data_IF_105682229559
#
_entry.id   IF_105682229559
#
_cell.length_a   1.000
_cell.length_b   1.000
_cell.length_c   1.000
_cell.angle_alpha   90.00
_cell.angle_beta   90.00
_cell.angle_gamma   90.00
#
_symmetry.space_group_name_H-M   'P 1'
#
loop_
_entity.id
_entity.type
_entity.pdbx_description
1 polymer ?
#
# COMPACT_ATOMS: atom_id res chain seq x y z
N UNK A 1 0.33 -22.65 -14.69
CA UNK A 1 0.59 -22.07 -13.43
C UNK A 1 1.49 -20.69 -14.14
N UNK A 2 1.32 -19.83 -13.12
CA UNK A 2 1.32 -18.13 -13.44
C UNK A 2 2.90 -18.03 -13.40
N UNK A 3 3.97 -17.91 -14.50
CA UNK A 3 5.06 -17.75 -14.30
C UNK A 3 5.80 -16.17 -14.20
N UNK A 4 4.62 -15.52 -12.94
CA UNK A 4 5.24 -13.91 -12.85
C UNK A 4 4.93 -14.06 -11.38
N UNK A 5 6.08 -13.08 -10.77
CA UNK A 5 6.07 -12.16 -9.64
C UNK A 5 4.89 -11.57 -9.04
N UNK A 6 4.35 -11.41 -7.83
CA UNK A 6 3.70 -10.55 -7.11
C UNK A 6 3.85 -9.70 -5.98
N UNK A 7 3.31 -9.02 -6.02
CA UNK A 7 3.85 -7.91 -4.16
C UNK A 7 2.85 -8.77 -3.65
N UNK A 8 3.13 -9.17 -2.30
CA UNK A 8 1.57 -9.26 -1.60
C UNK A 8 1.88 -8.60 -0.12
N UNK A 9 0.19 -7.97 -0.02
CA UNK A 9 -0.10 -7.17 1.20
C UNK A 9 -0.47 -8.25 2.31
N UNK A 10 0.11 -7.66 3.49
CA UNK A 10 -0.29 -8.66 4.27
C UNK A 10 -0.79 -7.73 5.48
N UNK A 11 -1.86 -8.15 5.89
CA UNK A 11 -2.65 -7.49 7.02
C UNK A 11 -2.42 -7.58 8.41
N UNK A 12 -1.91 -7.19 9.03
CA UNK A 12 -1.64 -7.86 10.68
C UNK A 12 -2.62 -7.31 11.69
N UNK A 13 -2.97 -6.59 11.57
CA UNK A 13 -4.74 -6.13 11.91
C UNK A 13 -5.69 -5.45 11.13
N UNK A 14 -6.73 -5.35 11.13
CA UNK A 14 -8.25 -4.72 10.46
C UNK A 14 -8.59 -3.43 11.56
N UNK A 15 -7.49 -3.35 12.87
CA UNK A 15 -7.71 -2.62 13.92
C UNK A 15 -6.89 -0.67 13.12
N UNK A 16 -7.56 0.40 13.56
CA UNK A 16 -6.70 1.28 13.44
C UNK A 16 -7.20 2.36 14.39
N UNK A 17 -6.09 3.07 14.61
CA UNK A 17 -6.51 4.52 16.15
C UNK A 17 -7.04 5.66 14.77
N UNK A 18 -7.00 5.38 13.39
CA UNK A 18 -7.99 6.68 12.58
C UNK A 18 -8.79 6.32 12.18
N UNK A 19 -9.10 7.64 11.53
CA UNK A 19 -11.23 7.06 10.92
C UNK A 19 -10.73 8.12 9.86
N UNK A 20 -9.47 7.72 8.45
CA UNK A 20 -9.07 8.58 7.34
C UNK A 20 -10.54 8.54 6.60
N UNK A 21 -10.61 9.72 5.73
CA UNK A 21 -11.88 10.18 4.81
C UNK A 21 -12.37 9.21 3.89
N UNK A 22 -10.54 8.63 3.25
CA UNK A 22 -10.95 7.82 2.09
C UNK A 22 -10.70 6.26 2.48
N UNK A 23 -10.79 6.15 3.66
CA UNK A 23 -10.44 4.61 4.44
C UNK A 23 -11.75 4.11 4.59
N UNK A 24 -12.31 2.97 3.68
CA UNK A 24 -13.81 2.54 4.11
C UNK A 24 -14.00 1.12 5.05
N UNK A 25 -12.95 1.57 5.65
CA UNK A 25 -12.59 0.31 7.00
C UNK A 25 -14.36 -0.18 7.93
N UNK A 26 -15.20 0.67 7.66
CA UNK A 26 -16.28 0.29 8.53
C UNK A 26 -17.15 -0.56 7.71
N UNK A 27 -16.66 -1.33 6.10
CA UNK A 27 -17.39 -1.81 5.54
C UNK A 27 -16.99 -3.58 6.20
N UNK A 28 -15.87 -3.45 6.80
CA UNK A 28 -14.77 -4.37 6.92
C UNK A 28 -16.00 -5.71 8.37
N UNK A 29 -16.33 -6.80 7.34
CA UNK A 29 -17.58 -7.98 8.14
C UNK A 29 -17.32 -7.72 9.08
N UNK A 30 -16.31 -8.25 9.64
CA UNK A 30 -15.46 -9.10 10.89
C UNK A 30 -13.86 -8.15 10.93
N UNK A 31 -13.77 -7.46 11.92
CA UNK A 31 -12.25 -6.57 12.48
C UNK A 31 -11.86 -8.02 12.68
N UNK A 32 -9.83 -8.20 12.22
CA UNK A 32 -9.46 -9.12 12.74
C UNK A 32 -7.83 -9.03 12.91
N UNK A 33 -7.29 -9.67 14.31
CA UNK A 33 -5.73 -9.52 14.20
C UNK A 33 -5.46 -10.82 13.99
N UNK A 34 -4.30 -11.05 13.41
CA UNK A 34 -2.95 -11.71 12.59
C UNK A 34 -2.69 -12.51 14.32
N UNK A 35 -2.72 -13.67 14.29
CA UNK A 35 -2.05 -14.49 15.22
C UNK A 35 -1.08 -14.91 14.51
N UNK A 36 0.41 -15.34 15.62
CA UNK A 36 1.84 -15.13 15.05
C UNK A 36 1.62 -16.62 14.34
N UNK A 37 1.20 -17.66 14.72
CA UNK A 37 1.30 -18.77 13.58
C UNK A 37 1.15 -18.68 12.40
N UNK A 38 -0.22 -17.88 12.58
CA UNK A 38 -0.53 -17.68 10.82
C UNK A 38 0.61 -16.43 10.40
N UNK A 39 1.07 -15.72 10.74
CA UNK A 39 2.23 -14.86 10.04
C UNK A 39 3.42 -15.81 9.92
N UNK A 40 4.09 -16.73 10.94
CA UNK A 40 4.84 -17.88 10.52
C UNK A 40 4.27 -18.20 9.00
N UNK A 41 3.06 -18.73 8.73
CA UNK A 41 2.89 -19.98 8.02
C UNK A 41 2.86 -18.54 6.37
N UNK A 42 2.91 -17.54 6.43
CA UNK A 42 2.74 -16.24 5.50
C UNK A 42 4.11 -15.91 5.42
N UNK A 43 5.26 -16.32 6.50
CA UNK A 43 7.06 -16.16 5.92
C UNK A 43 7.22 -17.17 5.15
N UNK A 44 6.54 -18.43 5.53
CA UNK A 44 7.28 -19.87 4.72
C UNK A 44 6.69 -19.72 3.02
N UNK A 45 5.32 -19.14 3.16
CA UNK A 45 5.30 -18.77 1.54
C UNK A 45 5.85 -17.98 0.84
N UNK A 46 6.65 -16.76 1.46
CA UNK A 46 7.14 -16.23 0.60
C UNK A 46 8.29 -16.30 -0.04
N UNK A 47 8.43 -17.09 -1.02
CA UNK A 47 9.02 -17.08 -1.75
C UNK A 47 10.02 -15.97 -2.68
N UNK A 48 11.11 -15.70 -3.18
CA UNK A 48 11.55 -14.94 -4.09
C UNK A 48 11.34 -14.83 -5.60
N UNK A 49 10.89 -16.36 -6.06
CA UNK A 49 10.51 -16.40 -7.32
C UNK A 49 9.34 -15.99 -7.59
N UNK A 50 8.81 -16.20 -6.42
CA UNK A 50 6.85 -15.96 -6.25
C UNK A 50 7.04 -14.62 -6.19
N UNK A 51 7.61 -13.87 -5.66
CA UNK A 51 7.04 -12.57 -4.71
C UNK A 51 8.38 -11.83 -4.88
N UNK A 52 8.11 -10.31 -5.62
CA UNK A 52 9.15 -9.81 -5.11
C UNK A 52 9.25 -8.68 -4.30
N UNK A 53 8.18 -8.74 -3.25
CA UNK A 53 7.99 -7.98 -2.35
C UNK A 53 7.27 -8.35 -1.88
N UNK A 54 7.34 -7.85 0.20
CA UNK A 54 6.10 -8.12 0.58
C UNK A 54 5.59 -6.49 1.31
N UNK A 55 4.43 -6.85 1.70
CA UNK A 55 3.68 -5.18 1.96
C UNK A 55 3.11 -5.32 3.45
N UNK A 56 3.61 -5.13 4.59
CA UNK A 56 2.82 -5.17 5.79
C UNK A 56 2.15 -4.09 5.48
N UNK A 57 0.69 -3.86 5.05
CA UNK A 57 0.10 -2.81 4.95
C UNK A 57 -1.46 -3.51 4.58
N UNK A 58 -2.87 -2.93 5.22
CA UNK A 58 -4.44 -3.24 5.04
C UNK A 58 -4.95 -2.23 5.10
N UNK A 59 -5.98 -2.39 5.98
CA UNK A 59 -7.34 -1.48 6.35
C UNK A 59 -6.77 -1.00 7.85
N UNK A 60 -6.16 -1.91 8.30
CA UNK A 60 -5.69 -1.10 9.91
C UNK A 60 -4.20 -0.75 10.21
N UNK A 61 -3.82 -0.38 10.94
CA UNK A 61 -2.40 0.27 11.43
C UNK A 61 -2.06 -0.85 11.90
N UNK A 62 -0.66 -1.04 11.43
CA UNK A 62 -0.32 -2.21 11.93
C UNK A 62 0.56 -2.29 13.42
N UNK A 63 1.00 -0.85 13.58
CA UNK A 63 1.69 -0.48 14.76
C UNK A 63 0.58 -0.70 16.26
N UNK A 64 -1.03 -1.17 15.59
CA UNK A 64 -1.97 -1.34 16.91
C UNK A 64 -2.07 -2.66 16.81
N UNK A 65 -1.43 -3.25 16.58
CA UNK A 65 -1.08 -5.14 16.55
C UNK A 65 -0.12 -5.31 17.96
N UNK A 66 -0.96 -6.17 18.68
CA UNK A 66 -0.41 -6.28 20.30
C UNK A 66 0.87 -7.08 20.04
N UNK A 67 0.76 -7.83 19.15
CA UNK A 67 2.00 -8.80 18.47
C UNK A 67 3.36 -7.91 17.73
N UNK A 68 3.06 -6.37 17.74
CA UNK A 68 4.01 -5.79 16.62
C UNK A 68 5.40 -6.17 16.75
N UNK A 69 6.00 -5.76 18.26
CA UNK A 69 7.76 -6.41 18.25
C UNK A 69 8.02 -7.63 17.76
N UNK A 70 7.27 -8.96 18.42
CA UNK A 70 7.60 -9.74 17.85
C UNK A 70 7.46 -10.00 16.25
N UNK A 71 6.01 -9.82 15.67
CA UNK A 71 6.02 -9.87 14.29
C UNK A 71 7.17 -8.77 13.43
N UNK A 72 7.41 -7.75 13.93
CA UNK A 72 8.78 -7.32 13.01
C UNK A 72 9.86 -7.99 13.20
N UNK A 73 10.44 -8.75 14.40
CA UNK A 73 11.26 -9.37 14.72
C UNK A 73 11.71 -10.90 13.22
N UNK A 74 10.48 -11.15 13.65
CA UNK A 74 10.07 -12.08 12.31
C UNK A 74 10.30 -11.95 11.19
N UNK A 75 10.37 -10.70 10.58
CA UNK A 75 10.44 -10.29 9.25
C UNK A 75 12.09 -10.49 8.94
N UNK A 76 12.63 -10.87 10.08
CA UNK A 76 14.38 -11.04 9.42
C UNK A 76 14.36 -13.18 8.99
N UNK A 77 13.02 -13.73 9.06
CA UNK A 77 13.04 -14.76 8.94
C UNK A 77 12.78 -15.21 7.29
N UNK A 78 12.52 -14.15 6.51
CA UNK A 78 12.01 -13.54 5.08
C UNK A 78 13.61 -13.23 4.19
N UNK A 79 13.59 -14.33 3.22
CA UNK A 79 14.56 -12.85 2.17
C UNK A 79 13.67 -12.35 1.34
N UNK A 80 12.35 -12.37 0.79
CA UNK A 80 11.91 -11.46 0.38
C UNK A 80 12.29 -10.29 0.89
N UNK A 81 11.87 -9.20 0.48
CA UNK A 81 12.18 -7.48 1.11
C UNK A 81 11.02 -7.06 1.02
N UNK A 82 10.67 -6.82 2.64
CA UNK A 82 9.60 -6.23 3.18
C UNK A 82 9.08 -4.46 3.07
N UNK A 83 8.30 -4.35 2.86
CA UNK A 83 7.43 -2.63 2.99
C UNK A 83 6.96 -3.00 4.53
N UNK A 84 6.60 -1.43 4.84
CA UNK A 84 5.50 -1.27 5.78
C UNK A 84 4.98 0.00 5.74
N UNK A 85 3.43 -0.19 5.66
CA UNK A 85 2.53 1.47 5.55
C UNK A 85 1.89 1.16 7.12
N UNK A 86 2.30 2.69 7.37
CA UNK A 86 2.16 3.28 8.96
C UNK A 86 1.13 4.98 8.55
N UNK A 87 0.22 4.61 9.77
CA UNK A 87 -0.91 6.31 10.02
C UNK A 87 1.00 7.12 10.26
N UNK A 88 1.71 6.78 11.37
CA UNK A 88 3.18 7.79 11.63
C UNK A 88 3.07 7.70 13.32
N UNK A 89 1.84 8.25 14.08
CA UNK A 89 1.33 8.08 14.78
C UNK A 89 1.97 7.60 15.94
N UNK A 90 2.02 6.21 15.85
CA UNK A 90 2.81 5.83 16.87
C UNK A 90 4.20 5.10 16.89
N UNK A 91 4.61 5.84 15.92
CA UNK A 91 6.23 5.13 15.75
C UNK A 91 6.50 6.38 16.32
N UNK A 92 6.98 5.84 18.02
CA UNK A 92 8.16 6.35 18.71
C UNK A 92 9.52 5.60 18.57
N UNK A 93 10.53 6.25 19.30
CA UNK A 93 11.94 6.17 19.07
C UNK A 93 12.22 4.60 19.15
N UNK A 94 11.60 4.05 19.94
CA UNK A 94 11.82 1.94 20.59
C UNK A 94 11.32 1.26 18.96
N UNK A 95 9.93 2.01 18.71
CA UNK A 95 9.52 1.22 17.45
C UNK A 95 10.19 1.12 15.91
N UNK A 96 11.09 2.69 15.99
CA UNK A 96 11.78 2.84 14.69
C UNK A 96 13.09 1.77 14.67
N UNK A 97 13.81 2.05 15.84
CA UNK A 97 15.40 1.39 16.30
C UNK A 97 14.80 0.09 16.12
N UNK A 98 13.46 -0.94 16.26
CA UNK A 98 13.53 -2.10 16.35
C UNK A 98 12.97 -2.62 14.59
N UNK A 99 12.38 -1.20 13.81
CA UNK A 99 12.68 -1.96 12.40
C UNK A 99 13.55 -1.25 11.48
N UNK A 100 14.37 -0.70 11.89
CA UNK A 100 15.80 -0.35 11.21
C UNK A 100 16.47 -1.64 10.87
N UNK A 101 16.78 -2.04 9.40
CA UNK A 101 17.22 -3.25 8.70
C UNK A 101 16.48 -4.44 8.58
N UNK A 102 15.04 -4.63 9.06
CA UNK A 102 13.71 -5.29 8.91
C UNK A 102 13.26 -5.10 8.43
N UNK A 103 12.87 -3.34 8.12
CA UNK A 103 11.72 -3.51 7.21
C UNK A 103 12.69 -2.57 6.18
N UNK A 104 12.57 -2.89 5.13
CA UNK A 104 13.58 -2.14 3.66
C UNK A 104 12.53 -0.87 3.63
N UNK A 105 11.72 -0.73 3.66
CA UNK A 105 11.04 0.61 3.19
C UNK A 105 9.65 0.78 4.56
N UNK A 106 9.51 1.36 5.16
CA UNK A 106 8.47 2.25 5.93
C UNK A 106 8.53 3.61 5.36
N UNK A 107 6.61 3.43 4.73
CA UNK A 107 6.39 4.37 4.13
C UNK A 107 4.77 5.24 5.03
N UNK A 108 5.26 6.24 5.82
CA UNK A 108 4.61 7.11 6.30
C UNK A 108 3.24 7.77 5.92
N UNK A 109 2.26 7.56 6.15
CA UNK A 109 1.15 8.37 5.17
C UNK A 109 1.26 9.92 5.75
N UNK A 110 0.71 10.78 4.91
CA UNK A 110 0.58 12.04 5.52
C UNK A 110 0.70 12.93 3.97
N UNK A 111 -0.81 13.55 4.93
CA UNK A 111 -1.23 14.84 3.75
C UNK A 111 -1.57 16.14 3.68
N UNK A 112 -0.70 16.57 4.80
CA UNK A 112 -0.46 18.08 4.40
C UNK A 112 0.11 18.39 6.28
N UNK A 113 0.88 19.61 5.74
CA UNK A 113 1.65 20.78 6.81
C UNK A 113 0.43 21.57 7.81
N UNK A 114 -0.53 21.64 7.17
CA UNK A 114 -1.63 22.18 7.44
C UNK A 114 -2.62 21.41 8.33
N UNK A 115 -2.57 21.59 9.88
CA UNK A 115 -3.39 20.58 10.45
C UNK A 115 -4.87 20.54 10.12
N UNK A 116 -5.01 21.82 9.86
CA UNK A 116 -7.29 21.26 10.04
C UNK A 116 -7.21 20.62 8.70
N UNK A 117 -6.23 20.17 7.49
CA UNK A 117 -6.20 19.95 6.32
C UNK A 117 -5.97 18.56 6.51
N UNK A 118 -4.87 18.35 7.45
CA UNK A 118 -4.58 16.66 7.91
C UNK A 118 -5.11 16.06 8.83
N UNK A 119 -6.15 16.76 10.01
CA UNK A 119 -6.74 16.13 10.84
C UNK A 119 -8.10 16.01 10.19
N UNK A 120 -8.53 16.72 9.33
CA UNK A 120 -10.20 16.59 8.33
C UNK A 120 -9.96 15.13 7.86
N UNK A 121 -8.51 14.82 7.19
CA UNK A 121 -8.45 13.85 6.07
C UNK A 121 -8.36 12.56 7.19
N UNK A 122 -7.41 12.54 8.03
CA UNK A 122 -6.67 11.63 9.07
C UNK A 122 -7.67 11.48 10.37
N UNK A 123 -8.62 12.10 10.37
CA UNK A 123 -9.61 11.74 11.68
C UNK A 123 -8.93 10.94 12.79
N UNK A 124 -8.83 11.73 13.84
CA UNK A 124 -8.53 10.82 15.22
C UNK A 124 -6.90 10.68 15.31
N UNK A 125 -6.19 11.24 14.25
CA UNK A 125 -4.36 11.41 14.62
C UNK A 125 -4.69 12.74 14.83
N UNK A 126 -3.10 13.05 15.37
CA UNK A 126 -2.62 14.20 15.63
C UNK A 126 -1.55 14.26 14.72
N UNK A 127 -1.83 16.12 14.03
CA UNK A 127 -0.30 16.22 13.00
C UNK A 127 0.78 16.22 13.49
N UNK A 128 1.21 17.04 14.82
CA UNK A 128 2.31 17.35 15.66
C UNK A 128 2.63 16.51 15.91
N UNK A 129 2.07 15.11 16.04
CA UNK A 129 3.01 13.71 16.65
C UNK A 129 3.28 13.27 15.24
N UNK A 130 2.75 12.93 14.25
CA UNK A 130 3.01 12.83 13.11
C UNK A 130 3.96 12.85 12.49
N UNK A 131 4.40 14.57 12.72
CA UNK A 131 5.69 15.58 11.96
C UNK A 131 6.28 15.15 12.52
N UNK A 132 6.97 15.29 14.39
CA UNK A 132 7.51 15.02 15.25
C UNK A 132 8.16 13.74 14.92
N UNK A 133 7.00 12.37 14.81
CA UNK A 133 7.62 10.75 14.59
C UNK A 133 8.64 10.81 13.14
N UNK A 134 8.02 11.60 12.22
CA UNK A 134 8.44 11.68 10.43
C UNK A 134 10.04 12.23 10.88
N UNK A 135 10.33 13.24 11.72
CA UNK A 135 11.54 13.66 12.08
C UNK A 135 12.53 12.98 12.87
N UNK A 136 11.93 12.30 13.90
CA UNK A 136 12.53 10.93 14.17
C UNK A 136 13.09 9.82 13.58
N UNK A 137 12.31 9.28 12.45
CA UNK A 137 12.32 8.42 11.54
C UNK A 137 13.63 9.02 10.47
N UNK A 138 13.40 10.01 10.09
CA UNK A 138 14.36 10.71 9.36
C UNK A 138 15.78 10.36 10.32
N UNK A 139 15.88 10.94 11.24
CA UNK A 139 17.33 10.68 11.89
C UNK A 139 17.80 9.49 13.01
N UNK A 140 16.88 8.61 12.77
CA UNK A 140 17.19 7.02 13.67
C UNK A 140 17.35 6.41 12.96
N UNK A 141 16.43 5.94 11.87
CA UNK A 141 16.53 5.01 10.34
C UNK A 141 17.61 5.10 9.66
N UNK A 142 18.74 4.30 9.51
CA UNK A 142 19.95 4.03 8.38
C UNK A 142 19.82 2.84 7.92
N UNK A 143 18.87 1.54 8.09
CA UNK A 143 18.92 0.62 7.05
C UNK A 143 17.62 0.80 6.30
N UNK A 144 17.18 1.22 7.02
CA UNK A 144 15.28 1.51 6.40
C UNK A 144 15.15 2.63 5.29
N UNK A 145 14.61 2.39 4.48
CA UNK A 145 14.53 3.35 3.84
C UNK A 145 13.38 4.35 4.21
N UNK A 146 13.17 5.62 4.38
CA UNK A 146 12.08 6.47 4.88
C UNK A 146 11.68 6.83 3.29
N UNK A 147 9.90 6.81 3.42
CA UNK A 147 8.94 7.18 2.42
C UNK A 147 8.16 7.88 2.98
N UNK A 148 7.52 8.62 2.83
CA UNK A 148 5.86 9.15 2.48
C UNK A 148 5.18 8.99 1.73
N UNK A 149 3.87 8.86 2.11
CA UNK A 149 3.04 8.82 1.06
C UNK A 149 2.30 9.92 1.06
N UNK A 150 1.79 10.65 0.00
CA UNK A 150 0.81 11.71 0.08
C UNK A 150 -0.48 11.63 -0.36
N UNK A 151 -1.42 11.88 0.56
CA UNK A 151 -2.61 12.02 0.45
C UNK A 151 -3.40 12.42 -1.26
N UNK A 152 -4.08 12.01 -2.32
CA UNK A 152 -4.11 12.57 -3.70
C UNK A 152 -5.34 12.75 -3.39
N UNK A 153 -6.15 13.92 -2.05
CA UNK A 153 -7.62 14.49 -1.96
C UNK A 153 -7.67 16.05 -2.51
N UNK A 154 -8.39 16.17 -2.75
CA UNK A 154 -9.02 17.66 -3.45
C UNK A 154 -8.33 18.89 -2.65
N UNK A 155 -8.83 18.25 -0.88
CA UNK A 155 -8.77 19.09 0.06
C UNK A 155 -7.31 19.69 0.26
N UNK A 156 -6.18 18.35 -0.28
CA UNK A 156 -4.82 18.81 0.41
C UNK A 156 -4.31 19.24 -0.72
N UNK A 157 -4.74 19.47 -2.14
CA UNK A 157 -3.94 20.03 -3.74
C UNK A 157 -3.30 20.74 -3.29
N UNK A 158 -4.00 22.15 -2.60
CA UNK A 158 -3.13 23.53 -2.29
C UNK A 158 -2.50 23.35 -1.66
N UNK A 159 -2.07 22.55 -0.36
CA UNK A 159 -1.04 22.36 0.51
C UNK A 159 0.32 21.59 0.06
N UNK A 160 -0.24 20.38 -0.73
CA UNK A 160 0.83 20.02 -1.16
C UNK A 160 2.72 20.18 -1.44
N UNK A 161 2.59 21.61 -2.05
CA UNK A 161 3.74 21.91 -2.57
C UNK A 161 4.45 22.40 -1.16
N UNK A 162 3.69 23.07 -0.13
CA UNK A 162 3.96 23.32 1.10
C UNK A 162 4.72 21.99 1.94
N UNK A 163 3.77 21.23 1.91
CA UNK A 163 4.12 19.80 2.81
C UNK A 163 5.22 18.78 2.11
N UNK A 164 5.68 18.67 0.36
CA UNK A 164 6.71 18.77 -0.11
C UNK A 164 7.80 19.36 0.33
N UNK A 165 7.57 20.61 0.09
CA UNK A 165 9.35 21.35 0.66
C UNK A 165 9.49 20.64 2.29
N UNK A 166 8.22 21.11 3.29
CA UNK A 166 8.57 20.41 4.29
C UNK A 166 9.06 19.48 4.43
N UNK A 167 8.29 18.22 4.29
CA UNK A 167 9.43 16.39 4.35
C UNK A 167 10.65 16.37 3.60
N UNK A 168 10.90 17.24 2.43
CA UNK A 168 12.39 17.59 1.95
C UNK A 168 13.32 18.02 3.02
N UNK A 169 13.25 19.39 3.53
CA UNK A 169 13.77 20.15 4.58
C UNK A 169 14.10 18.75 5.74
N UNK A 170 13.19 18.42 6.12
CA UNK A 170 13.54 16.96 7.20
C UNK A 170 14.02 15.57 6.32
N UNK A 171 14.84 15.67 5.15
CA UNK A 171 15.50 14.49 4.88
C UNK A 171 14.65 13.43 4.12
N UNK A 172 13.48 13.61 4.00
CA UNK A 172 13.12 12.76 3.40
C UNK A 172 13.12 12.69 1.84
N UNK A 173 13.75 12.09 1.52
CA UNK A 173 14.25 12.05 -0.11
C UNK A 173 13.02 10.66 -0.98
N UNK A 174 12.31 10.08 -0.60
CA UNK A 174 11.21 9.26 -1.33
C UNK A 174 9.99 9.53 -1.38
N UNK A 175 9.50 10.40 -1.29
CA UNK A 175 8.07 11.24 -1.09
C UNK A 175 6.92 10.27 -2.92
N UNK A 176 6.05 9.59 -2.39
CA UNK A 176 5.50 8.87 -3.04
C UNK A 176 3.96 9.73 -3.33
N UNK A 177 3.51 9.78 -4.52
CA UNK A 177 1.97 9.67 -4.29
C UNK A 177 1.34 8.76 -5.91
N UNK A 178 -0.31 8.82 -5.25
CA UNK A 178 -0.99 7.83 -6.74
C UNK A 178 -1.34 9.35 -7.54
N UNK A 179 -1.64 9.08 -8.61
CA UNK A 179 -2.02 10.32 -9.40
C UNK A 179 -3.63 10.36 -9.44
N UNK A 180 -4.24 9.44 -9.00
CA UNK A 180 -5.68 9.64 -8.49
C UNK A 180 -5.73 8.22 -6.89
N UNK A 181 -7.12 8.99 -6.06
CA UNK A 181 -7.07 8.45 -5.23
C UNK A 181 -8.05 6.62 -5.53
N UNK A 182 -7.60 5.64 -5.02
CA UNK A 182 -8.31 4.61 -5.46
C UNK A 182 -9.60 4.32 -4.24
N UNK A 183 -10.68 4.66 -5.46
CA UNK A 183 -12.18 4.47 -5.07
C UNK A 183 -11.99 2.82 -4.58
N UNK A 184 -12.09 3.18 -2.95
CA UNK A 184 -11.70 1.98 -2.08
C UNK A 184 -13.73 1.65 -1.64
N UNK A 185 -14.35 0.65 -2.76
CA UNK A 185 -15.85 0.56 -2.56
C UNK A 185 -16.89 2.01 -3.14
N UNK A 186 -16.51 2.72 -4.02
CA UNK A 186 -17.04 3.87 -4.48
C UNK A 186 -17.31 5.24 -4.08
N UNK A 187 -16.21 5.25 -2.76
CA UNK A 187 -16.83 6.86 -1.98
C UNK A 187 -16.27 8.20 -2.64
N UNK A 188 -15.23 8.11 -3.18
CA UNK A 188 -14.47 8.96 -3.56
C UNK A 188 -14.00 9.17 -4.76
N UNK A 189 -14.50 9.88 -5.91
CA UNK A 189 -14.09 10.49 -7.24
C UNK A 189 -13.03 11.96 -7.21
N UNK A 190 -12.30 12.03 -7.61
CA UNK A 190 -11.30 12.78 -7.95
C UNK A 190 -12.20 13.67 -9.42
N UNK A 191 -12.51 14.82 -9.74
CA UNK A 191 -12.31 15.24 -10.56
C UNK A 191 -11.19 15.54 -12.02
N UNK A 192 -11.74 14.68 -13.08
CA UNK A 192 -10.32 15.16 -14.02
C UNK A 192 -9.32 16.38 -13.61
N UNK A 193 -10.14 17.43 -13.66
CA UNK A 193 -9.25 18.39 -13.22
C UNK A 193 -8.48 18.04 -11.71
N UNK A 194 -8.85 17.41 -10.90
CA UNK A 194 -7.83 17.42 -9.69
C UNK A 194 -6.77 16.57 -9.88
N UNK A 195 -7.27 14.97 -10.89
CA UNK A 195 -6.12 13.82 -11.52
C UNK A 195 -5.24 15.12 -12.36
N UNK A 196 -5.76 16.02 -13.24
CA UNK A 196 -4.73 16.71 -13.83
C UNK A 196 -3.81 17.49 -12.78
N UNK A 197 -4.17 17.87 -12.28
CA UNK A 197 -3.10 19.12 -10.82
C UNK A 197 -2.23 17.91 -10.37
N UNK A 198 -3.16 16.61 -10.01
CA UNK A 198 -1.83 15.97 -9.31
C UNK A 198 -0.54 15.47 -9.92
N UNK A 199 -1.23 15.05 -11.43
CA UNK A 199 -0.19 14.34 -12.50
C UNK A 199 1.04 15.72 -12.54
N UNK A 200 0.86 17.16 -12.77
CA UNK A 200 1.62 18.16 -13.10
C UNK A 200 2.26 17.73 -11.20
N UNK A 201 1.91 17.85 -10.21
CA UNK A 201 2.37 18.19 -9.29
C UNK A 201 3.50 16.78 -9.21
N UNK A 202 3.43 15.64 -9.07
CA UNK A 202 4.12 14.31 -9.55
C UNK A 202 5.29 14.76 -10.15
N UNK A 203 5.13 15.43 -11.33
CA UNK A 203 6.32 15.82 -12.43
C UNK A 203 7.13 16.77 -12.08
N UNK A 204 6.45 17.67 -11.48
CA UNK A 204 6.84 19.39 -11.17
C UNK A 204 8.05 18.82 -9.83
N UNK A 205 7.39 18.49 -8.85
CA UNK A 205 8.05 17.82 -7.90
C UNK A 205 9.03 16.60 -7.69
N UNK A 206 9.20 15.83 -8.55
CA UNK A 206 10.15 14.72 -9.10
C UNK A 206 9.13 13.51 -8.10
N UNK A 207 8.00 13.41 -7.80
CA UNK A 207 7.62 12.53 -6.62
C UNK A 207 7.83 11.31 -7.42
N UNK A 208 7.79 10.27 -6.72
CA UNK A 208 7.19 8.48 -7.46
C UNK A 208 5.97 8.21 -7.39
N UNK A 209 5.67 8.27 -8.53
CA UNK A 209 4.14 7.37 -9.10
C UNK A 209 4.05 5.93 -8.61
N UNK A 210 3.09 5.92 -7.30
CA UNK A 210 2.44 4.73 -7.31
C UNK A 210 2.00 3.64 -7.95
N UNK A 211 1.60 4.53 -9.01
CA UNK A 211 1.42 3.70 -10.40
C UNK A 211 2.35 2.72 -11.11
N UNK A 212 3.86 3.00 -10.81
CA UNK A 212 5.09 2.38 -11.06
C UNK A 212 5.19 1.50 -10.16
N UNK A 213 4.07 0.97 -9.05
CA UNK A 213 4.69 0.39 -7.88
C UNK A 213 3.68 -1.27 -8.29
N UNK A 214 3.37 -1.24 -9.36
CA UNK A 214 2.90 -2.31 -10.44
C UNK A 214 3.27 -2.52 -11.13
N UNK A 215 4.60 -2.35 -11.87
CA UNK A 215 5.79 -2.85 -12.31
C UNK A 215 6.68 -3.32 -11.86
N UNK A 216 6.74 -4.27 -11.47
CA UNK A 216 8.67 -5.53 -11.04
C UNK A 216 9.16 -5.21 -12.02
N UNK A 217 9.16 -5.72 -13.25
CA UNK A 217 9.78 -5.61 -14.27
C UNK A 217 9.07 -5.93 -16.08
N UNK A 218 9.95 -5.49 -16.93
CA UNK A 218 8.92 -5.81 -18.47
C UNK A 218 8.66 -7.08 -18.64
N UNK A 219 9.78 -8.11 -18.21
CA UNK A 219 9.04 -9.60 -18.30
C UNK A 219 8.19 -10.07 -17.24
N UNK A 220 8.54 -9.61 -16.21
CA UNK A 220 7.09 -10.25 -15.27
C UNK A 220 5.67 -9.60 -15.83
N UNK A 221 5.55 -8.09 -16.61
CA UNK A 221 4.14 -7.52 -16.86
C UNK A 221 3.95 -8.81 -18.17
N UNK A 222 4.90 -8.67 -18.81
CA UNK A 222 4.50 -9.73 -20.09
C UNK A 222 4.16 -10.54 -19.85
N UNK A 223 4.48 -11.55 -18.79
CA UNK A 223 4.09 -12.78 -18.53
C UNK A 223 2.58 -13.01 -17.97
N UNK A 224 2.64 -11.99 -17.14
CA UNK A 224 1.68 -11.09 -16.22
C UNK A 224 0.22 -11.18 -17.61
N UNK A 225 0.38 -10.48 -18.51
CA UNK A 225 -0.23 -9.94 -19.56
C UNK A 225 -0.86 -11.19 -20.81
N UNK A 226 0.22 -12.22 -20.61
CA UNK A 226 0.07 -13.63 -21.16
C UNK A 226 -0.88 -14.58 -20.02
N UNK A 227 -0.54 -14.38 -19.17
CA UNK A 227 -1.50 -15.25 -17.70
C UNK A 227 -2.73 -14.84 -17.53
N UNK A 228 -3.20 -13.48 -17.51
CA UNK A 228 -4.17 -12.78 -17.07
C UNK A 228 -4.92 -12.18 -18.45
N UNK A 229 -4.36 -11.96 -19.65
CA UNK A 229 -5.38 -11.47 -20.35
C UNK A 229 -5.53 -9.95 -19.79
N UNK A 230 -4.57 -9.23 -19.23
CA UNK A 230 -5.01 -7.81 -18.66
C UNK A 230 -6.06 -7.59 -17.46
N UNK A 231 -6.95 -8.15 -16.91
CA UNK A 231 -7.92 -7.97 -16.63
C UNK A 231 -7.97 -6.94 -15.51
N UNK A 232 -6.84 -6.57 -15.24
CA UNK A 232 -6.71 -5.76 -13.99
C UNK A 232 -5.15 -5.42 -14.06
N UNK A 233 -4.65 -4.92 -13.51
CA UNK A 233 -2.70 -4.39 -13.44
C UNK A 233 -3.16 -4.94 -12.24
N UNK A 234 -3.72 -3.85 -10.56
CA UNK A 234 -3.56 -4.12 -9.42
C UNK A 234 -3.54 -5.87 -8.86
N UNK A 235 -5.04 -6.17 -9.42
CA UNK A 235 -5.28 -7.59 -8.93
C UNK A 235 -4.35 -8.18 -9.58
N UNK A 236 -3.53 -8.47 -11.04
CA UNK A 236 -2.76 -9.32 -11.47
C UNK A 236 -1.10 -9.06 -10.59
N UNK A 237 -1.00 -7.76 -10.49
CA UNK A 237 0.14 -7.88 -9.60
C UNK A 237 0.42 -7.70 -8.36
N UNK A 238 -0.73 -7.70 -7.46
CA UNK A 238 -0.79 -7.87 -6.15
C UNK A 238 -1.63 -9.06 -5.66
N UNK A 239 -1.12 -9.44 -4.45
CA UNK A 239 -2.17 -10.25 -3.93
C UNK A 239 -2.41 -9.88 -1.87
N UNK A 240 -3.27 -10.26 -1.33
CA UNK A 240 -3.78 -9.63 -0.24
C UNK A 240 -4.00 -10.39 0.00
N UNK A 241 -3.36 -10.67 1.58
CA UNK A 241 -3.70 -11.66 2.92
C UNK A 241 -4.63 -10.60 3.90
N UNK A 242 -5.51 -10.88 4.10
CA UNK A 242 -6.33 -10.62 5.30
C UNK A 242 -5.76 -11.21 7.00
N UNK A 243 -6.26 -9.96 7.70
CA UNK A 243 -6.01 -10.62 9.39
C UNK A 243 -6.33 -11.94 9.52
N UNK A 244 -7.21 -12.25 9.14
CA UNK A 244 -7.51 -13.89 9.58
C UNK A 244 -7.13 -14.72 9.08
N UNK A 245 -5.61 -14.45 7.43
CA UNK A 245 -5.00 -15.08 7.20
C UNK A 245 -5.52 -15.99 5.84
N UNK A 246 -6.89 -15.32 5.53
CA UNK A 246 -7.24 -15.85 4.01
C UNK A 246 -6.49 -14.44 2.85
N UNK A 247 -6.54 -15.28 1.59
CA UNK A 247 -6.16 -14.84 0.67
C UNK A 247 -7.37 -14.53 -0.33
N UNK A 248 -7.04 -13.19 -0.41
CA UNK A 248 -8.55 -12.10 -1.12
C UNK A 248 -8.25 -12.21 -2.21
N UNK A 249 -9.47 -12.45 -3.12
CA UNK A 249 -9.55 -12.13 -4.70
C UNK A 249 -8.46 -10.45 -5.23
N UNK A 250 -9.26 -9.49 -4.18
CA UNK A 250 -8.61 -8.29 -4.53
C UNK A 250 -8.17 -7.39 -3.19
N UNK A 251 -7.72 -6.41 -3.28
CA UNK A 251 -7.49 -5.52 -2.10
C UNK A 251 -8.54 -4.84 -1.93
N UNK A 252 -9.50 -4.27 -3.01
CA UNK A 252 -11.03 -3.64 -3.29
C UNK A 252 -11.82 -4.66 -2.68
N UNK A 253 -11.75 -6.23 -2.71
CA UNK A 253 -12.53 -6.92 -2.22
C UNK A 253 -12.63 -6.51 -0.51
N UNK A 254 -13.17 -5.53 0.10
CA UNK A 254 -13.27 -4.97 1.69
C UNK A 254 -14.54 -5.87 2.16
N UNK A 255 -15.40 -6.16 1.62
CA UNK A 255 -16.70 -6.91 2.26
C UNK A 255 -15.94 -8.52 1.87
N UNK A 256 -14.95 -8.87 2.02
CA UNK A 256 -14.62 -9.99 1.81
C UNK A 256 -15.11 -11.43 1.05
N UNK A 257 -15.60 -11.19 0.45
CA UNK A 257 -17.19 -11.88 -0.36
C UNK A 257 -16.46 -12.82 -1.11
N UNK A 258 -14.99 -12.77 -1.78
CA UNK A 258 -14.38 -13.75 -2.56
C UNK A 258 -12.86 -14.15 -1.81
N UNK A 259 -13.11 -14.97 -0.59
CA UNK A 259 -12.03 -15.52 -0.32
C UNK A 259 -11.20 -16.68 -0.65
N UNK A 260 -10.17 -16.62 -1.13
CA UNK A 260 -9.52 -17.46 -2.49
C UNK A 260 -9.57 -18.80 -1.55
N UNK A 261 -8.85 -18.91 -0.75
CA UNK A 261 -8.50 -19.92 0.32
C UNK A 261 -7.63 -19.65 1.55
N UNK A 262 -7.30 -20.43 2.61
CA UNK A 262 -6.79 -19.94 3.51
C UNK A 262 -4.60 -20.36 4.14
N UNK A 263 -3.89 -19.42 4.78
CA UNK A 263 -2.50 -20.01 4.47
C UNK A 263 -2.45 -20.96 4.89
N UNK A 264 -3.11 -21.65 5.44
CA UNK A 264 -2.57 -23.28 6.36
C UNK A 264 -3.01 -24.53 5.07
N UNK A 265 -3.95 -23.75 4.20
CA UNK A 265 -4.51 -24.90 3.70
C UNK A 265 -3.70 -24.43 1.88
N UNK A 266 -2.84 -23.61 1.78
CA UNK A 266 -1.95 -23.41 -0.04
C UNK A 266 -1.29 -22.49 0.55
N UNK A 267 0.08 -22.42 -0.11
CA UNK A 267 0.74 -21.14 -0.62
C UNK A 267 0.17 -20.52 -1.82
N UNK A 268 1.34 -19.23 -2.04
CA UNK A 268 1.25 -18.15 -2.70
C UNK A 268 0.67 -18.74 -3.78
N UNK A 269 1.16 -19.13 -4.82
CA UNK A 269 1.40 -19.79 -6.32
C UNK A 269 0.03 -20.12 -6.37
N UNK A 270 -0.46 -21.16 -5.50
CA UNK A 270 -1.82 -22.35 -5.85
C UNK A 270 -2.75 -20.92 -5.60
N UNK A 271 -2.77 -20.13 -4.42
CA UNK A 271 -3.81 -18.80 -4.14
C UNK A 271 -3.58 -17.81 -5.38
N UNK A 272 -2.95 -17.90 -6.06
CA UNK A 272 -2.59 -17.22 -7.71
C UNK A 272 -3.41 -18.00 -8.45
N UNK A 273 -3.29 -19.14 -8.71
CA UNK A 273 -4.13 -20.22 -9.52
C UNK A 273 -5.19 -20.25 -9.34
N UNK A 274 -6.05 -20.03 -8.24
CA UNK A 274 -7.68 -20.43 -7.85
C UNK A 274 -8.40 -18.65 -7.69
N UNK A 275 -7.25 -17.86 -8.30
CA UNK A 275 -7.65 -16.60 -8.35
C UNK A 275 -8.13 -16.25 -9.85
N UNK A 276 -7.17 -16.84 -10.77
CA UNK A 276 -7.33 -16.84 -12.29
C UNK A 276 -8.55 -17.32 -12.59
N UNK A 277 -8.89 -18.24 -11.85
CA UNK A 277 -9.86 -19.34 -11.93
C UNK A 277 -10.98 -18.39 -11.60
N UNK A 278 -11.00 -17.51 -10.92
CA UNK A 278 -12.34 -16.84 -10.09
C UNK A 278 -12.37 -15.06 -11.63
N UNK A 279 -13.69 -15.47 -11.63
CA UNK A 279 -14.16 -13.95 -12.35
C UNK A 279 -14.63 -12.64 -11.82
N UNK A 280 -14.63 -11.89 -12.99
CA UNK A 280 -14.29 -10.50 -12.26
C UNK A 280 -16.17 -10.05 -11.72
N UNK A 281 -16.19 -10.15 -9.96
CA UNK A 281 -17.18 -9.90 -9.92
C UNK A 281 -17.91 -8.26 -9.83
N UNK A 282 -18.84 -7.89 -10.50
CA UNK A 282 -18.98 -6.25 -10.84
C UNK A 282 -19.36 -5.83 -9.64
N UNK A 283 -19.86 -5.97 -8.14
CA UNK A 283 -19.77 -5.58 -7.17
C UNK A 283 -18.53 -5.13 -6.20
N UNK A 284 -17.84 -5.88 -7.03
CA UNK A 284 -16.18 -5.43 -6.47
C UNK A 284 -15.69 -4.39 -7.92
N UNK A 285 -15.82 -5.03 -8.52
CA UNK A 285 -14.68 -4.26 -10.33
C UNK A 285 -16.10 -3.33 -10.71
N UNK A 286 -17.18 -2.92 -10.53
CA UNK A 286 -18.07 -2.11 -11.84
C UNK A 286 -17.94 -0.74 -11.50
N UNK A 287 -18.09 -0.33 -10.48
CA UNK A 287 -17.67 0.97 -10.51
C UNK A 287 -16.11 1.29 -10.16
N UNK A 288 -15.06 0.32 -10.06
CA UNK A 288 -13.55 0.28 -9.63
C UNK A 288 -12.53 1.18 -10.61
N UNK A 289 -12.26 2.45 -10.00
CA UNK A 289 -11.32 3.31 -10.99
C UNK A 289 -10.24 3.00 -11.03
N UNK A 290 -9.54 1.59 -10.81
CA UNK A 290 -8.45 0.86 -10.36
C UNK A 290 -8.72 0.31 -11.76
N UNK A 291 -9.31 -0.52 -12.36
CA UNK A 291 -9.98 -1.15 -13.47
C UNK A 291 -9.57 -0.58 -14.58
N UNK A 292 -10.23 0.62 -14.73
CA UNK A 292 -9.55 1.67 -15.72
C UNK A 292 -8.50 2.20 -16.11
N UNK A 293 -8.08 2.50 -14.55
CA UNK A 293 -6.64 3.47 -14.71
C UNK A 293 -5.49 3.16 -14.49
N UNK A 294 -5.59 1.51 -14.12
CA UNK A 294 -4.41 0.52 -14.42
C UNK A 294 -4.31 -0.39 -15.66
N UNK A 295 -5.16 -0.05 -16.72
CA UNK A 295 -4.57 -0.44 -17.83
C UNK A 295 -3.57 -0.63 -18.25
N UNK A 296 -2.82 -1.41 -18.85
CA UNK A 296 -1.38 -1.41 -19.50
C UNK A 296 -0.89 -0.08 -19.97
N UNK A 297 -1.97 0.53 -21.08
CA UNK A 297 -1.82 1.77 -21.59
C UNK A 297 -1.33 2.97 -20.73
N UNK A 298 -2.42 2.99 -19.93
CA UNK A 298 -2.69 4.07 -19.02
C UNK A 298 -0.73 3.86 -18.06
N UNK A 299 -0.71 3.34 -17.52
CA UNK A 299 0.48 2.80 -16.65
C UNK A 299 2.20 2.94 -17.64
N UNK A 300 1.60 2.49 -18.69
CA UNK A 300 2.83 3.18 -19.85
C UNK A 300 3.13 4.50 -19.96
N UNK A 301 1.39 5.16 -20.37
CA UNK A 301 1.63 6.75 -20.09
C UNK A 301 1.84 7.35 -19.13
N UNK A 302 1.56 6.17 -17.76
CA UNK A 302 2.50 7.19 -16.67
C UNK A 302 3.72 6.78 -16.59
N UNK A 303 4.54 6.19 -16.78
CA UNK A 303 5.57 5.96 -16.85
C UNK A 303 6.46 6.86 -17.81
N UNK A 304 6.05 6.94 -18.92
CA UNK A 304 6.60 7.62 -20.04
C UNK A 304 6.74 9.20 -19.33
N UNK A 305 5.33 9.68 -19.40
CA UNK A 305 5.53 10.88 -18.75
C UNK A 305 5.94 11.09 -17.62
N UNK A 306 6.33 10.26 -16.59
CA UNK A 306 7.65 10.47 -15.46
C UNK A 306 8.55 10.37 -15.84
N UNK A 307 9.12 9.59 -16.80
CA UNK A 307 11.03 9.60 -17.48
C UNK A 307 11.02 10.35 -18.17
N UNK A 308 10.18 11.25 -18.96
CA UNK A 308 10.60 11.82 -20.07
C UNK A 308 10.84 13.31 -19.54
N UNK A 309 10.52 13.72 -17.87
CA UNK A 309 10.39 15.04 -17.49
C UNK A 309 11.63 14.98 -16.60
N UNK A 310 12.38 13.86 -16.20
CA UNK A 310 13.13 13.48 -15.50
C UNK A 310 14.70 14.41 -16.35
#
# INVERSE_FOLDING_TARGET
>A
MAGYRVAVNIEWTSACNARCAMCPREAIPRPGKMDQATFRQILEHLNPDDVFRAVVAGYGEPTTHPGFKAFVRLLSETSVPVDMVSNGERLNRKRLELMDGRVRTLMISFSSVEPEVYEQVHAGLRQDEVMANIQAAAKILRRTRLAVSLSPLAQCIATLPETIHWLRAQGVELLTMSPSLYDRAGTLALSDTDAHRLREIIVKHHLHSQELDFIPSAPDIARQWMANRFKCLPRNSSLFISADGHYQYCFNDIARRHPLAHVSETGIRKALDLREQTECDERICGDCNMRSRYKLPEVMRAAWWYFRKK
#
